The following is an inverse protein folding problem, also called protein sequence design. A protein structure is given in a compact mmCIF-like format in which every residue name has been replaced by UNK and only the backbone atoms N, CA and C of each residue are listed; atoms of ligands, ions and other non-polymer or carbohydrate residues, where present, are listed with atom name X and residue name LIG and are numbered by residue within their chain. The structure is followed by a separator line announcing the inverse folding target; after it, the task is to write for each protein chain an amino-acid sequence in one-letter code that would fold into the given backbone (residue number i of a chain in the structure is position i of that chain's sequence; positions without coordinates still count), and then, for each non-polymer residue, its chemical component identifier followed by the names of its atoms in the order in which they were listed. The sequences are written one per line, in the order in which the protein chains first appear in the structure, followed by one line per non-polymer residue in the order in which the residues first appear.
data_IF_158756927166
#
_entry.id   IF_158756927166
#
_cell.length_a   1.000
_cell.length_b   1.000
_cell.length_c   1.000
_cell.angle_alpha   90.00
_cell.angle_beta   90.00
_cell.angle_gamma   90.00
#
_symmetry.space_group_name_H-M   'P 1'
#
loop_
_entity.id
_entity.type
_entity.pdbx_description
1 polymer ?
#
# COMPACT_ATOMS: atom_id res chain seq x y z
N UNK A 1 -7.76 46.31 -1.38
CA UNK A 1 -8.71 47.26 -0.42
C UNK A 1 -8.46 45.44 0.64
N UNK A 2 -8.15 45.80 1.91
CA UNK A 2 -8.27 44.66 2.92
C UNK A 2 -9.52 44.26 3.34
N UNK A 3 -9.69 43.01 2.96
CA UNK A 3 -11.22 42.39 3.42
C UNK A 3 -11.51 42.16 4.70
N UNK A 4 -11.99 43.03 5.88
CA UNK A 4 -12.10 42.65 6.96
C UNK A 4 -13.26 41.44 7.62
N UNK A 5 -12.80 40.31 6.83
CA UNK A 5 -13.91 39.02 7.14
C UNK A 5 -13.75 38.61 8.67
N UNK A 6 -14.84 39.18 9.58
CA UNK A 6 -15.44 38.54 10.63
C UNK A 6 -14.68 37.20 10.93
N UNK A 7 -14.21 37.28 11.78
CA UNK A 7 -13.42 35.47 12.40
C UNK A 7 -13.89 34.45 12.52
N UNK A 8 -15.46 34.55 12.41
CA UNK A 8 -16.97 33.37 12.45
C UNK A 8 -17.40 33.15 10.93
N UNK A 9 -17.04 34.36 10.01
CA UNK A 9 -17.30 33.75 8.64
C UNK A 9 -16.08 33.40 7.74
N UNK A 10 -14.84 33.54 8.43
CA UNK A 10 -13.66 32.71 7.79
C UNK A 10 -13.28 31.49 8.54
N UNK A 11 -14.15 31.17 9.68
CA UNK A 11 -13.98 29.81 9.44
C UNK A 11 -15.06 28.96 8.95
N UNK A 12 -16.38 29.51 8.62
CA UNK A 12 -16.95 29.29 8.02
C UNK A 12 -16.79 28.76 6.38
N UNK A 13 -16.20 29.47 5.71
CA UNK A 13 -15.19 29.38 4.43
C UNK A 13 -14.15 28.13 4.17
N UNK A 14 -13.45 28.54 5.29
CA UNK A 14 -12.43 27.35 5.56
C UNK A 14 -13.06 25.97 5.55
N UNK A 15 -13.92 25.60 6.39
CA UNK A 15 -14.47 24.87 6.65
C UNK A 15 -15.52 23.81 5.60
N UNK A 16 -16.15 25.14 4.59
CA UNK A 16 -17.11 24.68 3.38
C UNK A 16 -15.69 24.09 2.62
N UNK A 17 -14.99 25.09 2.21
CA UNK A 17 -13.82 24.29 1.19
C UNK A 17 -13.12 23.31 1.64
N UNK A 18 -12.85 22.70 2.70
CA UNK A 18 -12.39 21.45 3.44
C UNK A 18 -13.99 20.16 3.07
N UNK A 19 -14.50 20.65 3.00
CA UNK A 19 -16.13 19.95 2.91
C UNK A 19 -15.87 19.50 1.52
N UNK A 20 -15.83 20.76 0.56
CA UNK A 20 -15.77 20.47 -0.85
C UNK A 20 -14.75 19.43 -1.56
N UNK A 21 -13.38 19.81 -1.14
CA UNK A 21 -12.12 19.33 -1.30
C UNK A 21 -12.61 17.81 -1.19
N UNK A 22 -12.84 17.36 0.36
CA UNK A 22 -12.88 15.93 0.68
C UNK A 22 -14.36 15.13 -0.31
N UNK A 23 -14.91 15.63 -0.46
CA UNK A 23 -15.90 15.47 -1.29
C UNK A 23 -15.75 14.70 -2.73
N UNK A 24 -15.14 15.87 -3.62
CA UNK A 24 -14.73 15.51 -4.86
C UNK A 24 -13.44 14.23 -4.46
N UNK A 25 -12.72 14.41 -3.51
CA UNK A 25 -11.16 13.04 -3.25
C UNK A 25 -12.69 12.05 -3.01
N UNK A 26 -13.46 11.84 -2.40
CA UNK A 26 -13.95 10.43 -2.15
C UNK A 26 -14.25 9.87 -3.37
N UNK A 27 -15.29 10.76 -4.31
CA UNK A 27 -16.14 10.37 -5.68
C UNK A 27 -14.97 9.57 -6.62
N UNK A 28 -13.63 10.35 -6.56
CA UNK A 28 -12.81 10.09 -7.40
C UNK A 28 -12.05 8.28 -6.81
N UNK A 29 -11.83 8.28 -5.61
CA UNK A 29 -11.60 7.16 -5.11
C UNK A 29 -12.31 5.73 -5.48
N UNK A 30 -13.88 5.61 -6.59
CA UNK A 30 -13.94 4.72 -7.28
C UNK A 30 -13.41 4.29 -8.44
N UNK A 31 -12.98 5.50 -9.03
CA UNK A 31 -12.43 5.57 -10.46
C UNK A 31 -11.08 4.71 -10.13
N UNK A 32 -10.54 4.26 -9.39
CA UNK A 32 -8.89 4.16 -9.43
C UNK A 32 -9.04 2.58 -9.23
N UNK A 33 -8.48 1.86 -10.25
CA UNK A 33 -8.32 0.80 -10.54
C UNK A 33 -7.86 0.07 -9.40
N UNK A 34 -8.55 -1.33 -8.91
CA UNK A 34 -8.56 -2.52 -7.64
C UNK A 34 -6.28 -3.23 -8.25
N UNK A 35 -5.42 -2.40 -7.49
CA UNK A 35 -4.08 -3.41 -7.65
C UNK A 35 -3.40 -2.54 -7.03
N UNK A 36 -2.25 -3.17 -6.77
CA UNK A 36 -0.81 -2.86 -5.65
C UNK A 36 0.61 -2.31 -7.05
N UNK A 37 0.46 -1.34 -6.48
CA UNK A 37 2.16 -1.11 -7.11
C UNK A 37 3.19 -1.87 -7.23
N UNK A 38 4.43 -2.02 -7.80
CA UNK A 38 5.26 -2.93 -7.58
C UNK A 38 6.12 -2.60 -6.28
N UNK A 39 5.98 -1.65 -5.84
CA UNK A 39 6.64 -1.25 -4.46
C UNK A 39 6.16 -1.51 -3.35
N UNK A 40 4.52 -1.43 -3.09
CA UNK A 40 3.45 -2.53 -2.21
C UNK A 40 3.51 -3.84 -2.33
N UNK A 41 3.40 -4.36 -3.62
CA UNK A 41 3.51 -5.51 -3.98
C UNK A 41 4.24 -6.37 -3.08
N UNK A 42 5.49 -5.80 -3.47
CA UNK A 42 7.04 -6.18 -3.01
C UNK A 42 7.20 -6.52 -1.74
N UNK A 43 6.69 -5.43 -1.17
CA UNK A 43 6.62 -5.14 0.43
C UNK A 43 5.71 -6.23 1.22
N UNK A 44 4.44 -6.53 0.42
CA UNK A 44 3.77 -6.84 1.23
C UNK A 44 3.89 -8.65 0.74
N UNK A 45 4.30 -8.93 -0.48
CA UNK A 45 4.62 -10.15 -0.84
C UNK A 45 5.22 -10.81 -0.08
N UNK A 46 6.63 -9.73 0.32
CA UNK A 46 8.08 -10.82 1.29
C UNK A 46 7.32 -10.93 3.00
N UNK A 47 6.53 -10.01 2.90
CA UNK A 47 5.86 -10.08 4.47
C UNK A 47 4.94 -10.92 4.54
N UNK A 48 4.24 -11.65 3.74
CA UNK A 48 3.20 -12.85 3.64
C UNK A 48 3.97 -14.21 3.53
N UNK A 49 5.17 -14.14 2.77
CA UNK A 49 5.94 -15.35 2.91
C UNK A 49 6.97 -15.69 3.79
N UNK A 50 7.35 -14.56 4.98
CA UNK A 50 7.69 -14.60 5.95
C UNK A 50 6.65 -14.89 6.81
N UNK A 51 5.64 -14.77 6.71
CA UNK A 51 4.26 -15.34 7.43
C UNK A 51 3.96 -16.53 7.44
N UNK A 52 4.22 -17.51 6.28
CA UNK A 52 4.07 -18.09 5.62
C UNK A 52 5.43 -19.05 5.87
N UNK A 53 6.40 -19.19 5.46
CA UNK A 53 7.61 -20.35 5.32
C UNK A 53 8.58 -19.76 6.40
N UNK A 54 8.96 -18.38 6.98
CA UNK A 54 9.95 -17.52 7.44
C UNK A 54 11.24 -17.10 6.17
N UNK A 55 10.69 -17.41 5.40
CA UNK A 55 11.79 -17.33 3.87
C UNK A 55 11.36 -15.92 3.24
N UNK A 56 11.61 -15.38 2.28
CA UNK A 56 11.78 -14.11 1.53
C UNK A 56 11.59 -14.81 -0.05
N UNK A 57 11.24 -13.62 -1.03
CA UNK A 57 11.23 -14.36 -2.17
C UNK A 57 12.34 -14.93 -3.38
N UNK A 58 13.53 -15.47 -2.85
CA UNK A 58 14.70 -15.51 -2.94
C UNK A 58 15.00 -16.70 -2.07
N UNK A 59 14.25 -17.25 -1.07
CA UNK A 59 14.36 -18.51 0.13
C UNK A 59 15.53 -18.39 1.08
N UNK A 60 15.95 -16.97 1.36
CA UNK A 60 16.51 -16.51 2.49
C UNK A 60 15.65 -16.45 3.64
N UNK A 61 16.64 -16.95 4.51
CA UNK A 61 15.64 -16.76 5.81
C UNK A 61 15.94 -15.87 6.75
N UNK A 62 14.87 -15.48 7.33
CA UNK A 62 14.97 -14.08 7.75
C UNK A 62 16.52 -12.94 7.14
N UNK A 63 16.06 -12.77 6.26
CA UNK A 63 16.94 -11.78 5.52
C UNK A 63 16.87 -10.04 5.85
N UNK A 64 18.27 -9.12 6.26
CA UNK A 64 18.11 -7.86 6.76
C UNK A 64 17.97 -7.21 5.75
N UNK A 65 18.21 -7.76 4.31
CA UNK A 65 17.89 -6.91 2.82
C UNK A 65 16.97 -7.57 2.25
N UNK A 66 16.10 -7.11 1.72
CA UNK A 66 14.78 -7.26 0.85
C UNK A 66 15.54 -7.31 -0.53
N UNK A 67 15.72 -7.95 -1.44
CA UNK A 67 15.85 -7.64 -3.04
C UNK A 67 14.48 -8.04 -3.26
N UNK A 68 13.84 -6.95 -4.43
CA UNK A 68 12.63 -7.26 -5.08
C UNK A 68 12.22 -6.48 -6.20
N UNK A 69 12.21 -7.07 -7.50
CA UNK A 69 12.60 -5.73 -8.46
C UNK A 69 13.60 -5.08 -9.16
N UNK A 70 15.01 -5.70 -8.15
CA UNK A 70 16.19 -5.11 -9.16
C UNK A 70 16.55 -4.14 -7.62
N UNK A 71 15.56 -3.59 -6.99
CA UNK A 71 16.06 -2.91 -5.50
C UNK A 71 16.07 -3.30 -4.78
N UNK A 72 16.82 -2.65 -3.41
CA UNK A 72 16.73 -3.19 -2.42
C UNK A 72 15.71 -2.48 -1.53
N UNK A 73 15.00 -3.13 -0.41
CA UNK A 73 13.77 -2.97 0.12
C UNK A 73 14.18 -2.75 1.68
N UNK A 74 13.57 -1.83 2.04
CA UNK A 74 14.05 -1.50 4.27
C UNK A 74 13.25 -3.11 4.83
N UNK A 75 13.82 -3.47 5.48
CA UNK A 75 13.29 -4.86 6.05
C UNK A 75 12.31 -4.64 7.30
N UNK A 76 12.45 -3.27 7.29
CA UNK A 76 11.15 -2.45 8.53
C UNK A 76 9.89 -2.97 8.25
N UNK A 77 9.45 -1.98 7.27
CA UNK A 77 8.10 -2.41 6.73
C UNK A 77 7.67 -3.96 6.23
N UNK A 78 8.65 -4.63 5.80
CA UNK A 78 8.36 -6.26 5.51
C UNK A 78 7.89 -6.40 7.21
N UNK A 79 9.11 -6.61 8.02
CA UNK A 79 8.46 -6.98 9.38
C UNK A 79 7.35 -6.74 10.30
N UNK A 80 7.16 -5.11 9.85
CA UNK A 80 6.13 -4.62 10.36
C UNK A 80 4.38 -5.11 9.99
N UNK A 81 4.71 -5.72 8.45
CA UNK A 81 3.62 -5.83 7.87
C UNK A 81 3.67 -7.44 7.74
N UNK A 82 4.70 -8.00 8.75
CA UNK A 82 4.60 -9.92 8.18
C UNK A 82 3.60 -10.53 9.32
N UNK A 83 2.98 -9.38 10.72
CA UNK A 83 1.60 -9.98 11.09
C UNK A 83 0.34 -10.89 10.47
N UNK A 84 0.24 -11.85 10.72
CA UNK A 84 -0.77 -12.72 9.51
C UNK A 84 -1.77 -11.90 9.87
N UNK A 85 -2.44 -11.39 10.90
CA UNK A 85 -3.20 -10.51 11.26
C UNK A 85 -3.39 -8.68 10.23
N UNK A 86 -1.97 -8.68 9.69
CA UNK A 86 -2.22 -6.79 9.09
C UNK A 86 -2.70 -7.24 7.61
N UNK A 87 -2.83 -8.52 6.99
CA UNK A 87 -3.53 -8.40 5.91
C UNK A 87 -4.86 -9.21 5.37
N UNK A 88 -5.92 -8.41 4.85
CA UNK A 88 -7.16 -8.80 4.92
C UNK A 88 -7.21 -10.45 3.94
N UNK A 89 -8.31 -11.14 4.27
CA UNK A 89 -8.67 -11.81 3.45
C UNK A 89 -8.42 -11.77 1.94
N UNK A 90 -8.76 -10.69 1.38
CA UNK A 90 -8.97 -10.25 0.16
C UNK A 90 -7.29 -10.29 -0.43
N UNK A 91 -6.51 -9.05 0.23
CA UNK A 91 -4.96 -8.97 -0.12
C UNK A 91 -4.23 -10.42 -0.32
N UNK A 92 -4.49 -11.24 0.81
CA UNK A 92 -3.96 -12.47 0.69
C UNK A 92 -4.17 -13.58 -0.79
N UNK A 93 -5.35 -13.60 -0.82
CA UNK A 93 -6.23 -14.03 -2.27
C UNK A 93 -5.61 -13.34 -3.44
N UNK A 94 -5.48 -12.00 -3.11
CA UNK A 94 -4.62 -11.49 -4.32
C UNK A 94 -3.26 -11.76 -4.34
N UNK A 95 -2.32 -11.88 -3.53
CA UNK A 95 -1.22 -12.60 -3.81
C UNK A 95 -0.85 -13.85 -4.00
N UNK A 96 -1.96 -14.57 -3.18
CA UNK A 96 -1.84 -16.34 -4.15
C UNK A 96 -2.08 -16.32 -5.86
N UNK A 97 -3.57 -15.42 -6.13
CA UNK A 97 -3.77 -15.57 -7.70
C UNK A 97 -2.53 -15.05 -8.45
N UNK A 98 -1.92 -14.12 -7.70
CA UNK A 98 -0.67 -13.47 -8.41
C UNK A 98 0.91 -14.50 -8.45
N UNK A 99 0.80 -15.63 -7.18
CA UNK A 99 1.98 -16.50 -7.18
C UNK A 99 1.56 -17.92 -7.29
N UNK A 100 1.78 -17.80 -8.84
CA UNK A 100 1.97 -19.49 -9.43
C UNK A 100 2.95 -20.01 -8.40
N UNK A 101 2.13 -21.70 -7.96
CA UNK A 101 3.42 -22.41 -7.26
C UNK A 101 4.39 -22.59 -7.94
N UNK A 102 5.52 -22.16 -7.31
CA UNK A 102 6.90 -22.13 -7.34
C UNK A 102 7.90 -21.52 -8.63
N UNK A 103 7.66 -20.17 -8.81
CA UNK A 103 8.39 -19.82 -10.19
C UNK A 103 7.94 -18.28 -10.52
N UNK A 104 9.00 -17.34 -10.09
CA UNK A 104 9.15 -15.94 -10.49
C UNK A 104 7.77 -15.31 -10.57
N UNK A 105 7.56 -14.43 -10.08
CA UNK A 105 6.09 -14.14 -9.97
C UNK A 105 6.49 -12.66 -10.96
N UNK A 106 5.55 -13.12 -12.25
CA UNK A 106 5.25 -12.20 -12.93
C UNK A 106 4.31 -11.41 -13.17
N UNK A 107 3.95 -11.03 -11.75
CA UNK A 107 2.84 -9.54 -11.60
C UNK A 107 3.29 -8.07 -12.45
N UNK A 108 2.26 -8.51 -13.34
CA UNK A 108 2.06 -7.01 -14.03
C UNK A 108 1.52 -5.79 -13.19
N UNK A 109 2.86 -5.49 -11.92
CA UNK A 109 2.62 -3.87 -11.41
C UNK A 109 2.14 -2.83 -12.46
N UNK A 110 1.66 -2.04 -11.74
CA UNK A 110 1.01 -1.12 -12.39
C UNK A 110 2.66 -0.24 -12.29
N UNK A 111 2.80 0.33 -13.14
CA UNK A 111 4.02 1.50 -12.86
C UNK A 111 3.74 2.60 -12.23
#
# INVERSE_FOLDING_TARGET
MPIFLKKGIFKLLITSLFIVILFFHLLALSSIPRGFYCDEFSIGYNAFLIAKTGHDEHGNFFPIFFKSFGEFKNPLFIYLLWDKGSLNKYDRAFIELNTGEGSIVKVRCYK
#
